data_IF_046738515106
#
_entry.id   IF_046738515106
#
_cell.length_a   1.000
_cell.length_b   1.000
_cell.length_c   1.000
_cell.angle_alpha   90.00
_cell.angle_beta   90.00
_cell.angle_gamma   90.00
#
_symmetry.space_group_name_H-M   'P 1'
#
loop_
_entity.id
_entity.type
_entity.pdbx_description
1 polymer ?
#
# COMPACT_ATOMS: atom_id res chain seq x y z
N UNK A 1 -43.06 -22.30 -9.48
CA UNK A 1 -42.66 -21.16 -9.68
C UNK A 1 -40.86 -20.40 -9.31
N UNK A 2 -40.09 -19.79 -10.18
CA UNK A 2 -39.06 -19.65 -9.91
C UNK A 2 -38.90 -18.61 -8.84
N UNK A 3 -38.11 -18.81 -7.78
CA UNK A 3 -37.79 -18.04 -6.79
C UNK A 3 -37.11 -16.22 -7.24
N UNK A 4 -37.65 -15.33 -6.38
CA UNK A 4 -37.52 -14.14 -6.79
C UNK A 4 -35.73 -14.16 -6.68
N UNK A 5 -35.11 -13.98 -8.00
CA UNK A 5 -33.72 -13.04 -7.46
C UNK A 5 -33.74 -12.18 -6.70
N UNK A 6 -32.59 -12.77 -5.39
CA UNK A 6 -32.32 -12.12 -4.21
C UNK A 6 -31.25 -10.53 -5.06
N UNK A 7 -32.22 -9.46 -5.26
CA UNK A 7 -31.43 -8.69 -5.66
C UNK A 7 -31.21 -7.18 -4.62
N UNK A 8 -30.98 -7.61 -3.24
CA UNK A 8 -31.18 -6.67 -2.40
C UNK A 8 -29.97 -7.36 -1.03
N UNK A 9 -29.22 -7.94 -1.48
CA UNK A 9 -27.80 -8.62 -0.99
C UNK A 9 -26.93 -7.20 -1.31
N UNK A 10 -26.33 -6.26 -0.18
CA UNK A 10 -25.52 -5.46 -1.01
C UNK A 10 -24.23 -6.16 -1.37
N UNK A 11 -23.95 -5.57 -2.37
CA UNK A 11 -22.52 -6.38 -3.06
C UNK A 11 -21.59 -6.11 -1.76
N UNK A 12 -20.56 -7.10 -1.09
CA UNK A 12 -19.42 -6.93 -0.36
C UNK A 12 -18.83 -5.88 -0.86
N UNK A 13 -18.36 -4.88 0.27
CA UNK A 13 -17.86 -3.54 0.06
C UNK A 13 -16.70 -3.83 -0.62
N UNK A 14 -16.24 -3.52 -1.88
CA UNK A 14 -14.54 -3.88 -2.16
C UNK A 14 -14.68 -2.69 -2.45
N UNK A 15 -14.06 -1.84 -1.33
CA UNK A 15 -13.45 -0.95 -1.27
C UNK A 15 -12.35 -0.66 -2.79
N UNK A 16 -12.59 0.32 -3.43
CA UNK A 16 -12.01 0.74 -4.73
C UNK A 16 -10.50 1.77 -4.09
N UNK A 17 -9.80 1.52 -4.24
CA UNK A 17 -8.36 2.25 -4.50
C UNK A 17 -7.55 2.25 -2.82
N UNK A 18 -6.48 1.36 -2.52
CA UNK A 18 -5.40 1.26 -2.05
C UNK A 18 -4.95 0.17 -2.39
N UNK A 19 -4.22 -0.04 -3.49
CA UNK A 19 -3.35 -1.38 -4.00
C UNK A 19 -2.77 -1.76 -3.14
N UNK A 20 -1.93 -1.11 -2.53
CA UNK A 20 -0.87 -1.80 -1.56
C UNK A 20 -1.29 -2.01 -0.48
N UNK A 21 -2.54 -1.55 0.53
CA UNK A 21 -2.87 -2.20 1.57
C UNK A 21 -3.43 -3.21 1.44
N UNK A 22 -4.84 -3.61 0.52
CA UNK A 22 -5.44 -4.26 0.36
C UNK A 22 -4.89 -5.78 -0.15
N UNK A 23 -3.33 -5.29 -1.26
CA UNK A 23 -3.12 -6.49 -1.57
C UNK A 23 -2.08 -6.85 -0.37
N UNK A 24 -1.18 -6.72 0.37
CA UNK A 24 -0.69 -6.93 1.48
C UNK A 24 -1.52 -7.77 2.68
N UNK A 25 -2.77 -7.42 2.70
CA UNK A 25 -3.86 -7.83 3.80
C UNK A 25 -4.36 -8.54 3.21
N UNK A 26 -4.97 -9.24 1.93
CA UNK A 26 -5.35 -10.21 1.00
C UNK A 26 -4.75 -11.64 1.17
N UNK A 27 -3.29 -10.78 0.41
CA UNK A 27 -2.30 -12.13 -0.31
C UNK A 27 -1.35 -12.77 0.98
N UNK A 28 -1.60 -11.77 2.12
CA UNK A 28 -0.44 -12.63 3.42
C UNK A 28 -1.51 -12.71 4.74
N UNK A 29 -2.28 -12.15 5.04
CA UNK A 29 -3.21 -12.14 5.79
C UNK A 29 -4.25 -13.15 5.79
N UNK A 30 -5.09 -12.63 5.26
CA UNK A 30 -6.41 -13.49 4.64
C UNK A 30 -6.53 -14.90 3.98
N UNK A 31 -5.89 -14.65 2.81
CA UNK A 31 -5.38 -15.68 2.31
C UNK A 31 -4.24 -16.84 1.93
N UNK A 32 -3.50 -15.81 2.53
CA UNK A 32 -1.59 -16.67 3.41
C UNK A 32 -1.01 -17.62 2.48
N UNK A 33 -1.12 -16.49 1.15
CA UNK A 33 -0.73 -17.45 -0.73
C UNK A 33 1.06 -17.13 -0.59
N UNK A 34 0.88 -15.63 -0.13
CA UNK A 34 2.57 -15.31 0.01
C UNK A 34 2.87 -14.90 1.44
N UNK A 35 4.67 -15.29 1.43
CA UNK A 35 5.19 -14.68 3.04
C UNK A 35 5.03 -13.09 2.70
N UNK A 36 5.63 -12.63 3.93
CA UNK A 36 5.27 -11.39 3.80
C UNK A 36 6.57 -10.49 3.04
N UNK A 37 7.46 -11.28 3.45
CA UNK A 37 8.57 -10.55 2.31
C UNK A 37 8.87 -10.48 1.01
N UNK A 38 8.06 -11.77 0.31
CA UNK A 38 7.76 -11.48 -1.29
C UNK A 38 6.42 -10.96 -1.38
N UNK A 39 5.40 -10.70 -0.91
CA UNK A 39 4.43 -9.49 -1.23
C UNK A 39 5.08 -8.08 -1.09
N UNK A 40 6.02 -7.65 -0.22
CA UNK A 40 6.82 -6.49 -0.46
C UNK A 40 7.50 -6.13 -1.00
N UNK A 41 8.42 -7.37 -1.88
CA UNK A 41 9.42 -7.52 -3.19
C UNK A 41 8.56 -7.07 -4.55
N UNK A 42 7.04 -7.43 -4.26
CA UNK A 42 6.29 -7.73 -5.24
C UNK A 42 5.38 -6.11 -5.54
N UNK A 43 5.18 -5.33 -4.09
CA UNK A 43 5.10 -4.23 -4.27
C UNK A 43 6.19 -2.90 -4.39
N UNK A 44 7.81 -3.28 -4.46
CA UNK A 44 8.51 -2.53 -4.35
C UNK A 44 9.88 -2.40 -5.32
N UNK A 45 10.40 -3.85 -4.75
CA UNK A 45 11.80 -4.17 -5.76
C UNK A 45 11.13 -4.54 -7.19
N UNK A 46 10.24 -5.36 -7.32
CA UNK A 46 10.19 -5.51 -8.57
C UNK A 46 9.61 -4.51 -9.56
N UNK A 47 8.80 -3.70 -8.98
CA UNK A 47 8.70 -2.69 -10.26
C UNK A 47 9.47 -1.99 -10.08
N UNK A 48 11.01 -1.81 -9.18
CA UNK A 48 11.21 -0.76 -9.53
C UNK A 48 12.78 -1.48 -10.32
N UNK A 49 12.99 -2.55 -10.43
CA UNK A 49 13.38 -3.64 -11.20
C UNK A 49 13.14 -3.75 -12.98
N UNK A 50 11.94 -3.22 -12.82
CA UNK A 50 11.20 -3.42 -14.36
C UNK A 50 10.96 -2.33 -14.48
N UNK A 51 11.25 -0.89 -14.10
CA UNK A 51 12.10 0.06 -15.28
C UNK A 51 12.63 1.43 -14.86
N UNK A 52 13.90 -0.10 -14.40
CA UNK A 52 14.96 0.18 -13.97
C UNK A 52 15.55 1.07 -13.25
N UNK A 53 14.99 1.85 -12.33
CA UNK A 53 15.41 2.22 -10.85
C UNK A 53 16.57 1.30 -9.99
N UNK A 54 17.36 1.68 -10.13
CA UNK A 54 18.50 0.93 -10.04
C UNK A 54 18.98 1.26 -7.97
N UNK A 55 18.30 2.87 -7.79
CA UNK A 55 18.71 3.16 -6.67
C UNK A 55 17.48 3.25 -5.71
N UNK A 56 16.32 2.51 -6.40
CA UNK A 56 15.32 2.56 -5.17
C UNK A 56 14.53 0.87 -5.12
N UNK A 57 13.30 0.81 -4.38
CA UNK A 57 12.73 -0.11 -4.19
C UNK A 57 13.99 -1.46 -3.37
N UNK A 58 15.07 -1.13 -2.14
CA UNK A 58 15.36 -2.11 -1.81
C UNK A 58 15.77 -0.61 -0.69
N UNK A 59 16.09 -2.01 0.56
CA UNK A 59 16.97 -1.40 1.78
C UNK A 59 18.64 -1.75 1.64
N UNK A 60 19.21 -1.20 1.23
CA UNK A 60 20.52 -0.73 1.41
C UNK A 60 21.31 0.25 1.51
N UNK A 61 22.66 0.56 1.87
CA UNK A 61 23.45 1.54 1.56
C UNK A 61 23.82 2.07 0.39
N UNK A 62 23.51 3.44 0.10
CA UNK A 62 23.87 4.02 -1.13
C UNK A 62 22.26 3.95 -2.18
N UNK A 63 21.38 3.42 -1.63
CA UNK A 63 19.97 3.43 -2.34
C UNK A 63 19.17 4.87 -1.68
N UNK A 64 18.46 5.38 -2.65
CA UNK A 64 17.19 6.53 -1.93
C UNK A 64 16.60 6.01 -0.84
N UNK A 65 16.42 7.16 -0.14
CA UNK A 65 15.67 6.59 1.79
C UNK A 65 14.16 6.73 1.57
N UNK A 66 13.95 5.80 0.75
CA UNK A 66 12.32 5.78 0.63
C UNK A 66 11.99 4.47 1.04
N UNK A 67 10.92 4.87 2.32
CA UNK A 67 11.03 3.82 2.86
C UNK A 67 9.38 3.97 3.91
N UNK A 68 8.42 2.68 3.95
CA UNK A 68 7.48 2.65 4.79
C UNK A 68 7.66 1.71 5.93
N UNK A 69 7.20 2.38 7.39
CA UNK A 69 7.06 1.55 8.45
C UNK A 69 5.73 0.95 8.35
N UNK A 70 5.18 0.62 8.64
CA UNK A 70 3.50 0.07 9.18
C UNK A 70 3.20 -1.38 10.08
N UNK A 71 2.53 -1.43 10.48
CA UNK A 71 2.42 -2.45 11.48
C UNK A 71 1.48 -3.39 10.67
N UNK A 72 2.43 -4.78 10.25
CA UNK A 72 1.49 -5.78 9.73
C UNK A 72 0.19 -6.34 9.79
N UNK A 73 0.01 -6.28 11.24
CA UNK A 73 -1.49 -6.95 12.22
C UNK A 73 -2.76 -5.66 11.81
N UNK A 74 -2.29 -4.63 11.54
CA UNK A 74 -3.16 -3.53 11.54
C UNK A 74 -3.71 -2.56 9.93
N UNK A 75 -2.33 -3.24 9.18
CA UNK A 75 -2.30 -2.32 7.85
C UNK A 75 -3.67 -2.60 6.88
N UNK A 76 -4.52 -1.62 6.06
CA UNK A 76 -5.34 -2.07 5.83
C UNK A 76 -6.10 -0.84 5.41
N UNK A 77 -7.03 -0.67 4.26
CA UNK A 77 -7.51 0.37 3.66
C UNK A 77 -8.75 1.08 4.46
N UNK A 78 -9.13 2.19 4.42
CA UNK A 78 -10.48 2.56 4.86
C UNK A 78 -11.63 3.42 3.73
N UNK A 79 -10.84 3.53 2.69
CA UNK A 79 -11.33 3.97 1.70
C UNK A 79 -12.67 3.69 1.42
N UNK A 80 -13.83 4.27 0.89
CA UNK A 80 -15.13 3.52 0.64
C UNK A 80 -14.91 4.28 -0.98
N UNK A 81 -16.33 3.77 -1.21
CA UNK A 81 -17.23 4.61 -2.76
C UNK A 81 -17.25 5.85 -2.45
N UNK A 82 -17.96 6.16 -1.82
CA UNK A 82 -18.05 7.53 -1.40
C UNK A 82 -17.51 8.33 -0.86
N UNK A 83 -16.10 7.89 0.09
CA UNK A 83 -15.47 8.44 0.73
C UNK A 83 -13.92 8.32 0.39
N UNK A 84 -13.19 8.00 -0.85
CA UNK A 84 -11.97 7.29 -1.47
C UNK A 84 -10.93 7.45 -0.71
N UNK A 85 -10.81 9.18 -0.14
CA UNK A 85 -9.19 9.73 0.08
C UNK A 85 -9.64 9.22 1.51
N UNK A 86 -8.93 8.22 2.31
CA UNK A 86 -8.88 8.05 3.58
C UNK A 86 -7.39 7.52 3.63
N UNK A 87 -7.10 8.17 4.44
CA UNK A 87 -5.53 7.46 4.83
C UNK A 87 -5.18 6.04 5.46
N UNK A 88 -4.78 5.03 5.42
CA UNK A 88 -4.60 3.83 5.31
C UNK A 88 -4.63 3.57 7.06
N UNK A 89 -5.25 2.82 7.99
CA UNK A 89 -4.83 1.99 8.87
C UNK A 89 -3.38 1.45 9.02
N UNK A 90 -2.59 1.36 9.92
CA UNK A 90 -1.42 0.53 10.71
C UNK A 90 -0.30 1.18 9.67
N UNK A 91 -0.18 2.09 8.55
CA UNK A 91 0.92 3.07 8.58
C UNK A 91 0.91 3.59 8.93
N UNK A 92 2.36 3.92 10.27
CA UNK A 92 3.38 4.86 11.31
C UNK A 92 4.13 5.61 10.33
N UNK A 93 4.96 5.18 9.72
CA UNK A 93 5.80 6.07 9.03
C UNK A 93 6.02 6.18 7.29
N UNK A 94 6.09 7.25 6.76
CA UNK A 94 6.83 7.34 5.03
C UNK A 94 7.68 8.24 5.15
N UNK A 95 8.72 7.42 4.70
CA UNK A 95 10.22 8.38 4.33
C UNK A 95 10.22 8.58 2.46
N UNK A 96 10.30 9.59 1.89
CA UNK A 96 10.56 9.97 0.39
C UNK A 96 11.56 10.22 0.25
N UNK A 97 13.04 10.23 -0.26
CA UNK A 97 14.11 10.64 -0.49
C UNK A 97 14.60 11.34 1.09
N UNK A 98 14.23 10.69 1.89
CA UNK A 98 15.05 10.73 3.29
C UNK A 98 13.85 11.63 4.18
N UNK A 99 12.97 12.72 3.28
CA UNK A 99 12.18 13.42 3.93
C UNK A 99 10.92 12.63 4.85
N UNK A 100 10.80 12.88 5.57
CA UNK A 100 9.78 12.24 6.68
C UNK A 100 8.41 12.79 6.21
N UNK A 101 7.69 12.23 5.35
CA UNK A 101 6.03 12.78 4.38
C UNK A 101 5.02 12.20 5.43
N UNK A 102 5.02 11.42 6.46
CA UNK A 102 4.13 10.73 7.03
C UNK A 102 4.63 10.41 8.74
N UNK A 103 4.05 10.90 9.62
CA UNK A 103 4.44 10.98 11.00
C UNK A 103 3.72 10.72 11.92
N UNK A 104 3.64 9.43 12.17
CA UNK A 104 2.93 8.68 13.81
C UNK A 104 1.55 8.75 12.86
N UNK A 105 1.77 8.27 11.60
CA UNK A 105 0.29 8.03 11.33
C UNK A 105 -0.48 9.30 10.40
N UNK A 106 -0.29 10.53 10.90
CA UNK A 106 0.03 11.89 10.40
C UNK A 106 0.55 12.23 9.21
N UNK A 107 0.11 13.21 8.26
CA UNK A 107 0.77 13.69 7.07
C UNK A 107 1.33 14.82 7.65
N UNK A 108 2.56 15.12 7.19
CA UNK A 108 3.49 16.27 7.72
C UNK A 108 3.09 17.29 6.60
N UNK A 109 3.09 17.11 5.44
CA UNK A 109 2.68 18.13 4.62
C UNK A 109 4.17 18.57 3.85
N UNK A 110 5.18 17.88 4.30
CA UNK A 110 6.64 17.82 3.77
C UNK A 110 6.47 17.20 2.27
N UNK A 111 7.11 17.84 1.57
CA UNK A 111 7.57 17.12 0.48
C UNK A 111 8.70 16.53 -0.22
N UNK A 112 9.29 15.00 -0.19
CA UNK A 112 10.69 14.24 -0.64
C UNK A 112 10.20 14.42 -1.90
N UNK A 113 9.16 14.03 -2.67
CA UNK A 113 9.31 13.68 -4.12
C UNK A 113 10.14 14.32 -5.43
N UNK A 114 10.88 13.63 -5.88
CA UNK A 114 11.43 13.85 -7.11
C UNK A 114 10.72 13.62 -8.74
N UNK A 115 10.95 14.55 -9.68
CA UNK A 115 10.77 13.53 -10.80
C UNK A 115 12.09 12.88 -11.10
N UNK A 116 11.55 11.29 -11.53
CA UNK A 116 12.15 10.07 -12.41
C UNK A 116 12.55 10.75 -13.22
N UNK A 117 13.78 10.52 -14.03
CA UNK A 117 14.45 10.56 -15.26
C UNK A 117 14.95 9.28 -15.64
N UNK A 118 15.16 8.69 -16.72
CA UNK A 118 15.59 7.52 -17.36
C UNK A 118 16.59 8.31 -18.26
#
# INVERSE_FOLDING_TARGET
MPSPCQADAPLPSRSIITVTTMYYRFMVREERLLAPAEAIHRLAGLPAGRIGLNDRGVLRPGARADAAVFDPETFAERGTTFEPNQLAMGMRHVFVNGVHTLRDGALTGDRGGMVLRS
#
